data_IF_254455841064
#
_entry.id   IF_254455841064
#
_cell.length_a   1.000
_cell.length_b   1.000
_cell.length_c   1.000
_cell.angle_alpha   90.00
_cell.angle_beta   90.00
_cell.angle_gamma   90.00
#
_symmetry.space_group_name_H-M   'P 1'
#
loop_
_entity.id
_entity.type
_entity.pdbx_description
1 polymer ?
#
# COMPACT_ATOMS: atom_id res chain seq x y z
N UNK A 1 -34.18 -12.06 13.43
CA UNK A 1 -33.19 -13.00 12.59
C UNK A 1 -32.59 -11.51 11.79
N UNK A 2 -31.29 -11.06 12.78
CA UNK A 2 -30.76 -9.67 12.87
C UNK A 2 -29.82 -9.94 11.55
N UNK A 3 -29.77 -9.08 10.30
CA UNK A 3 -29.14 -8.98 9.22
C UNK A 3 -27.87 -8.11 9.55
N UNK A 4 -26.80 -8.70 9.55
CA UNK A 4 -25.04 -7.96 10.24
C UNK A 4 -24.77 -7.45 9.05
N UNK A 5 -25.54 -6.40 8.40
CA UNK A 5 -24.75 -5.59 7.84
C UNK A 5 -23.08 -5.56 7.40
N UNK A 6 -22.81 -6.51 6.68
CA UNK A 6 -21.74 -6.10 5.90
C UNK A 6 -21.34 -4.41 5.16
N UNK A 7 -20.59 -4.00 6.19
CA UNK A 7 -20.49 -2.56 5.87
C UNK A 7 -19.14 -2.72 5.89
N UNK A 8 -18.61 -2.77 4.30
CA UNK A 8 -16.68 -2.26 3.95
C UNK A 8 -16.52 -2.27 2.40
N UNK A 9 -17.34 -2.45 1.69
CA UNK A 9 -17.37 -3.48 -0.03
C UNK A 9 -17.96 -3.02 -1.11
N UNK A 10 -18.08 -1.52 -0.90
CA UNK A 10 -18.26 -0.69 -2.30
C UNK A 10 -17.60 0.46 -2.86
N UNK A 11 -16.39 0.98 -1.80
CA UNK A 11 -15.44 2.46 -2.54
C UNK A 11 -14.27 1.95 -3.17
N UNK A 12 -13.99 2.03 -4.24
CA UNK A 12 -12.40 1.68 -4.86
C UNK A 12 -11.68 1.88 -3.84
N UNK A 13 -10.79 0.64 -3.74
CA UNK A 13 -9.73 0.59 -3.31
C UNK A 13 -8.56 1.83 -3.19
N UNK A 14 -8.53 2.65 -2.63
CA UNK A 14 -7.76 3.61 -2.71
C UNK A 14 -6.34 3.48 -2.75
N UNK A 15 -5.65 2.41 -2.50
CA UNK A 15 -4.47 1.90 -1.56
C UNK A 15 -3.52 2.17 -2.44
N UNK A 16 -3.41 1.81 -3.95
CA UNK A 16 -2.52 1.59 -4.81
C UNK A 16 -2.12 3.46 -5.04
N UNK A 17 -2.75 4.43 -5.37
CA UNK A 17 -2.32 5.92 -5.31
C UNK A 17 -1.69 6.26 -3.67
N UNK A 18 -2.72 5.55 -3.13
CA UNK A 18 -1.47 6.00 -1.22
C UNK A 18 -0.43 5.60 -1.19
N UNK A 19 -0.27 4.33 -1.62
CA UNK A 19 1.31 3.70 -1.44
C UNK A 19 2.30 3.98 -2.40
N UNK A 20 1.50 4.67 -3.75
CA UNK A 20 2.85 5.54 -4.72
C UNK A 20 3.45 6.63 -4.22
N UNK A 21 2.08 7.49 -3.16
CA UNK A 21 2.45 8.80 -2.84
C UNK A 21 3.22 8.49 -1.47
N UNK A 22 2.83 7.96 -0.57
CA UNK A 22 4.03 7.78 0.28
C UNK A 22 5.59 6.95 -0.14
N UNK A 23 5.82 6.10 -0.66
CA UNK A 23 6.91 5.69 -1.49
C UNK A 23 7.43 7.47 -2.02
N UNK A 24 7.21 7.64 -2.92
CA UNK A 24 7.36 9.18 -3.48
C UNK A 24 7.86 9.89 -2.76
N UNK A 25 6.92 10.54 -1.72
CA UNK A 25 7.02 11.14 -0.57
C UNK A 25 8.47 11.18 0.27
N UNK A 26 8.58 10.01 0.61
CA UNK A 26 10.17 9.19 1.76
C UNK A 26 11.24 9.49 0.38
N UNK A 27 10.86 9.15 -1.12
CA UNK A 27 11.74 9.50 -1.80
C UNK A 27 12.23 10.40 -2.02
N UNK A 28 11.15 11.51 -2.08
CA UNK A 28 11.66 12.98 -2.24
C UNK A 28 11.99 14.05 -0.81
N UNK A 29 11.48 13.05 0.19
CA UNK A 29 12.39 13.89 1.42
C UNK A 29 13.89 13.12 1.44
N UNK A 30 14.55 12.72 0.21
CA UNK A 30 15.61 12.09 0.80
C UNK A 30 16.01 10.69 1.32
N UNK A 31 14.73 10.46 1.81
CA UNK A 31 15.02 9.08 2.27
C UNK A 31 15.80 7.48 1.43
N UNK A 32 16.50 6.27 2.20
CA UNK A 32 17.00 5.69 1.59
C UNK A 32 15.55 4.99 1.19
N UNK A 33 15.43 3.81 0.11
CA UNK A 33 14.55 3.24 -0.74
C UNK A 33 14.22 1.95 0.33
N UNK A 34 14.70 1.60 1.16
CA UNK A 34 14.00 0.67 2.18
C UNK A 34 13.82 0.89 3.09
N UNK A 35 13.82 2.50 3.60
CA UNK A 35 12.51 3.46 4.26
C UNK A 35 11.54 3.82 3.78
N UNK A 36 11.56 4.01 2.45
CA UNK A 36 10.66 4.40 1.38
C UNK A 36 9.36 3.10 1.49
N UNK A 37 10.12 2.24 0.94
CA UNK A 37 9.22 0.93 0.81
C UNK A 37 8.64 0.79 2.37
N UNK A 38 9.67 0.88 3.48
CA UNK A 38 8.61 -0.08 5.12
C UNK A 38 7.55 1.10 5.27
N UNK A 39 7.48 2.28 5.35
CA UNK A 39 6.26 3.23 4.86
C UNK A 39 5.57 2.68 4.38
N UNK A 40 5.54 2.61 2.77
CA UNK A 40 4.72 1.97 1.73
C UNK A 40 3.82 0.36 2.17
N UNK A 41 4.79 -0.24 2.57
CA UNK A 41 4.25 -1.44 3.51
C UNK A 41 3.04 -1.22 4.72
N UNK A 42 3.85 -0.61 5.56
CA UNK A 42 2.68 -0.06 6.61
C UNK A 42 1.77 0.55 6.23
N UNK A 43 1.53 1.55 5.10
CA UNK A 43 0.46 2.16 4.55
C UNK A 43 -0.66 0.98 3.71
N UNK A 44 -0.20 0.13 3.14
CA UNK A 44 -0.83 -1.29 2.76
C UNK A 44 -1.40 -2.26 3.99
N UNK A 45 -0.54 -2.42 4.69
CA UNK A 45 -0.62 -3.09 6.07
C UNK A 45 -2.05 -2.78 6.56
N UNK A 46 -1.86 -1.46 7.23
CA UNK A 46 -3.34 -0.52 7.74
C UNK A 46 -4.13 -0.33 7.26
N UNK A 47 -4.51 -0.59 5.38
CA UNK A 47 -5.57 -0.54 4.53
C UNK A 47 -6.06 -2.21 5.30
N UNK A 48 -5.47 -3.29 4.82
CA UNK A 48 -5.33 -4.31 4.22
C UNK A 48 -4.52 -5.41 5.18
N UNK A 49 -5.17 -5.49 6.65
CA UNK A 49 -4.49 -5.77 7.98
C UNK A 49 -4.91 -7.56 7.42
N UNK A 50 -5.78 -7.99 6.86
CA UNK A 50 -5.74 -9.51 6.59
C UNK A 50 -4.68 -9.89 5.85
N UNK A 51 -4.10 -9.36 4.82
CA UNK A 51 -2.79 -9.08 3.65
C UNK A 51 -1.82 -10.18 4.98
N UNK A 52 -1.33 -11.12 3.70
CA UNK A 52 -0.01 -11.51 4.42
C UNK A 52 1.09 -10.81 3.97
N UNK A 53 2.17 -10.69 5.31
CA UNK A 53 3.37 -9.12 5.37
C UNK A 53 4.09 -9.97 3.80
N UNK A 54 4.65 -10.84 3.61
CA UNK A 54 5.06 -11.70 1.75
C UNK A 54 4.57 -10.75 1.19
N UNK A 55 2.96 -11.16 0.97
CA UNK A 55 2.03 -10.83 -0.31
C UNK A 55 2.37 -8.46 -0.15
N UNK A 56 2.14 -8.24 0.85
CA UNK A 56 2.07 -6.67 1.00
C UNK A 56 3.60 -6.38 0.27
N UNK A 57 4.58 -6.83 0.91
CA UNK A 57 5.91 -6.74 0.60
C UNK A 57 6.06 -6.82 -1.24
N UNK A 58 5.59 -7.61 -2.02
CA UNK A 58 5.77 -8.21 -3.14
C UNK A 58 4.64 -7.39 -4.01
N UNK A 59 3.63 -6.86 -3.40
CA UNK A 59 2.58 -5.73 -4.39
C UNK A 59 3.35 -4.01 -3.95
N UNK A 60 3.69 -3.91 -2.53
CA UNK A 60 4.39 -2.99 -2.85
C UNK A 60 5.51 -2.49 -4.10
N UNK A 61 6.50 -3.34 -4.02
CA UNK A 61 7.62 -3.79 -4.86
C UNK A 61 6.68 -3.29 -6.42
N UNK A 62 6.40 -4.02 -6.48
CA UNK A 62 5.24 -4.25 -8.14
C UNK A 62 4.59 -2.78 -8.06
N UNK A 63 4.30 -2.51 -7.11
CA UNK A 63 3.64 -0.92 -7.53
C UNK A 63 4.77 -0.19 -8.06
N UNK A 64 5.46 0.22 -6.86
CA UNK A 64 6.67 1.39 -7.04
C UNK A 64 7.65 1.58 -8.15
N UNK A 65 7.47 0.18 -8.28
CA UNK A 65 8.78 -0.21 -9.53
C UNK A 65 8.57 -0.06 -10.85
N UNK A 66 7.37 -0.62 -11.17
CA UNK A 66 6.27 -0.58 -12.40
C UNK A 66 5.99 0.52 -12.97
N UNK A 67 6.70 1.37 -12.32
CA UNK A 67 6.22 3.39 -12.92
C UNK A 67 7.87 3.68 -13.12
N UNK A 68 8.75 2.88 -13.38
CA UNK A 68 10.36 3.24 -13.29
C UNK A 68 11.10 2.36 -14.87
N UNK A 69 9.74 2.04 -15.32
CA UNK A 69 10.61 1.72 -16.84
C UNK A 69 10.45 3.28 -17.70
N UNK A 70 11.99 3.60 -17.36
CA UNK A 70 12.43 4.34 -18.68
C UNK A 70 12.79 4.05 -19.70
#
# INVERSE_FOLDING_TARGET
MEEIALVGDSEPCICKPAVIRAYDGMKKSGTSERIALDVAERVLFHHHPEMPVERIKITVERWVHRGQMH
#
